data_IF_661960244610
#
_entry.id   IF_661960244610
#
_cell.length_a   1.000
_cell.length_b   1.000
_cell.length_c   1.000
_cell.angle_alpha   90.00
_cell.angle_beta   90.00
_cell.angle_gamma   90.00
#
_symmetry.space_group_name_H-M   'P 1'
#
loop_
_entity.id
_entity.type
_entity.pdbx_description
1 polymer ?
#
# COMPACT_ATOMS: atom_id res chain seq x y z
N UNK A 1 -31.08 25.82 -49.84
CA UNK A 1 -29.76 26.30 -48.87
C UNK A 1 -30.21 25.79 -47.88
N UNK A 2 -31.61 25.40 -47.27
CA UNK A 2 -31.54 25.09 -45.89
C UNK A 2 -31.32 23.91 -45.51
N UNK A 3 -30.87 22.83 -46.08
CA UNK A 3 -30.47 21.49 -45.92
C UNK A 3 -29.33 21.56 -45.54
N UNK A 4 -28.41 22.05 -46.02
CA UNK A 4 -26.40 21.69 -46.10
C UNK A 4 -26.52 22.91 -44.44
N UNK A 5 -27.23 23.02 -44.46
CA UNK A 5 -26.46 23.78 -42.42
C UNK A 5 -27.12 22.94 -41.44
N UNK A 6 -28.04 22.29 -41.50
CA UNK A 6 -28.57 21.42 -40.58
C UNK A 6 -27.76 19.81 -40.21
N UNK A 7 -27.02 19.58 -41.31
CA UNK A 7 -25.84 18.68 -41.55
C UNK A 7 -24.46 18.93 -40.38
N UNK A 8 -24.51 20.14 -41.16
CA UNK A 8 -23.27 20.54 -40.45
C UNK A 8 -23.14 20.93 -38.83
N UNK A 9 -24.45 21.21 -38.39
CA UNK A 9 -24.90 21.08 -36.86
C UNK A 9 -25.24 19.69 -36.16
N UNK A 10 -24.90 18.59 -36.74
CA UNK A 10 -25.47 17.30 -36.60
C UNK A 10 -23.60 16.95 -36.02
N UNK A 11 -22.65 17.66 -37.02
CA UNK A 11 -21.44 17.01 -36.99
C UNK A 11 -20.98 17.54 -35.98
N UNK A 12 -21.40 18.61 -35.69
CA UNK A 12 -20.22 19.45 -34.54
C UNK A 12 -20.67 18.91 -32.93
N UNK A 13 -22.01 18.64 -32.68
CA UNK A 13 -22.56 17.94 -31.60
C UNK A 13 -21.67 16.62 -31.24
N UNK A 14 -21.73 15.62 -32.65
CA UNK A 14 -20.81 14.53 -32.02
C UNK A 14 -19.36 14.83 -31.77
N UNK A 15 -18.76 15.52 -31.91
CA UNK A 15 -17.42 15.80 -31.52
C UNK A 15 -17.45 16.19 -30.03
N UNK A 16 -18.24 16.68 -29.46
CA UNK A 16 -18.35 17.02 -27.86
C UNK A 16 -18.59 15.89 -27.35
N UNK A 17 -18.84 14.85 -27.72
CA UNK A 17 -19.18 13.71 -26.59
C UNK A 17 -17.55 12.67 -26.19
N UNK A 18 -17.43 13.34 -26.79
CA UNK A 18 -15.67 12.96 -26.81
C UNK A 18 -14.49 12.88 -25.68
N UNK A 19 -15.10 13.55 -24.86
CA UNK A 19 -13.54 14.43 -23.65
C UNK A 19 -14.04 13.96 -22.75
N UNK A 20 -14.18 13.25 -21.93
CA UNK A 20 -14.65 12.56 -20.61
C UNK A 20 -14.58 11.10 -20.27
N UNK A 21 -13.47 10.11 -21.00
CA UNK A 21 -12.84 9.42 -20.10
C UNK A 21 -12.21 9.94 -19.21
N UNK A 22 -12.61 10.51 -18.12
CA UNK A 22 -11.77 11.05 -16.81
C UNK A 22 -11.25 9.47 -16.47
N UNK A 23 -9.49 9.40 -16.90
CA UNK A 23 -8.91 8.41 -16.21
C UNK A 23 -9.21 7.99 -14.60
N UNK A 24 -10.14 7.41 -14.31
CA UNK A 24 -10.72 6.64 -12.82
C UNK A 24 -9.38 6.27 -13.10
N UNK A 25 -8.98 7.03 -11.58
CA UNK A 25 -7.74 5.86 -10.88
C UNK A 25 -8.27 4.65 -10.68
N UNK A 26 -7.74 3.91 -11.32
CA UNK A 26 -8.28 2.35 -10.66
C UNK A 26 -7.92 2.02 -9.18
N UNK A 27 -8.54 2.11 -7.87
CA UNK A 27 -8.14 1.62 -6.48
C UNK A 27 -7.17 0.69 -6.98
N UNK A 28 -6.26 0.26 -6.27
CA UNK A 28 -5.29 -0.96 -6.31
C UNK A 28 -5.96 -1.60 -5.77
N UNK A 29 -5.91 -3.47 -6.01
CA UNK A 29 -6.56 -4.47 -5.38
C UNK A 29 -5.54 -4.47 -4.22
N UNK A 30 -6.15 -5.13 -3.31
CA UNK A 30 -5.21 -5.80 -2.14
C UNK A 30 -4.04 -6.98 -2.37
N UNK A 31 -3.03 -6.60 -1.94
CA UNK A 31 -1.98 -7.49 -2.97
C UNK A 31 -1.16 -6.70 -4.04
N UNK A 32 -1.70 -5.48 -4.23
CA UNK A 32 -0.92 -4.80 -5.45
C UNK A 32 0.63 -4.45 -5.39
N UNK A 33 1.27 -4.92 -5.73
CA UNK A 33 3.18 -4.70 -4.99
C UNK A 33 3.46 -3.80 -5.38
N UNK A 34 3.66 -2.32 -4.54
CA UNK A 34 4.13 -1.22 -4.62
C UNK A 34 6.05 -1.42 -5.05
N UNK A 35 6.48 -1.73 -4.01
CA UNK A 35 7.97 -2.30 -4.19
C UNK A 35 8.00 -3.76 -4.45
N UNK A 36 8.84 -4.36 -5.13
CA UNK A 36 9.16 -5.73 -5.23
C UNK A 36 10.70 -5.51 -4.23
N UNK A 37 10.51 -7.12 -3.57
CA UNK A 37 11.91 -7.49 -2.98
C UNK A 37 12.20 -8.62 -3.51
N UNK A 38 13.47 -9.17 -3.50
CA UNK A 38 13.74 -10.45 -3.17
C UNK A 38 13.55 -11.55 -1.79
N UNK A 39 12.29 -11.73 -1.51
CA UNK A 39 12.17 -12.46 -0.47
C UNK A 39 11.49 -13.45 -1.07
N UNK A 40 13.08 -14.74 -0.61
CA UNK A 40 13.64 -15.63 -0.69
C UNK A 40 13.18 -16.68 0.64
N UNK A 41 13.03 -15.66 2.10
CA UNK A 41 12.80 -16.29 3.01
C UNK A 41 11.92 -17.12 3.48
N UNK A 42 11.41 -17.31 4.80
CA UNK A 42 10.52 -18.15 5.19
C UNK A 42 8.98 -17.52 5.98
N UNK A 43 9.64 -16.10 6.52
CA UNK A 43 8.63 -15.58 7.56
C UNK A 43 7.24 -14.76 6.66
N UNK A 44 6.22 -14.88 7.69
CA UNK A 44 5.64 -14.58 7.00
C UNK A 44 4.65 -13.12 8.17
N UNK A 45 3.66 -12.30 7.16
CA UNK A 45 3.29 -11.41 7.50
C UNK A 45 1.84 -11.26 8.02
N UNK A 46 0.74 -11.30 8.28
CA UNK A 46 -0.85 -11.26 8.30
C UNK A 46 -1.27 -9.89 8.30
N UNK A 47 -1.52 -9.19 7.63
CA UNK A 47 -1.77 -7.70 7.68
C UNK A 47 -3.70 -7.28 7.64
N UNK A 48 -3.78 -7.25 8.81
CA UNK A 48 -5.24 -6.86 8.78
C UNK A 48 -5.69 -5.41 8.43
N UNK A 49 -6.17 -4.76 7.31
CA UNK A 49 -6.57 -3.32 7.73
C UNK A 49 -7.79 -3.70 8.27
N UNK A 50 -8.48 -2.84 8.99
CA UNK A 50 -9.20 -2.35 9.71
C UNK A 50 -9.77 -0.93 9.87
N UNK A 51 -9.21 -0.16 9.35
CA UNK A 51 -8.98 1.28 9.29
C UNK A 51 -9.82 1.95 8.19
N UNK A 52 -10.30 2.90 8.33
CA UNK A 52 -11.37 3.52 7.47
C UNK A 52 -11.06 3.40 6.03
N UNK A 53 -9.42 3.91 6.12
CA UNK A 53 -9.02 3.99 4.36
C UNK A 53 -8.01 2.74 4.35
N UNK A 54 -7.51 3.38 2.70
CA UNK A 54 -7.03 1.75 1.93
C UNK A 54 -5.24 2.53 3.12
N UNK A 55 -4.28 1.41 2.58
CA UNK A 55 -3.11 1.31 3.28
C UNK A 55 -1.69 0.82 2.18
N UNK A 56 -0.79 1.83 2.66
CA UNK A 56 0.20 0.80 1.96
C UNK A 56 1.23 0.53 3.09
N UNK A 57 1.40 -0.87 3.36
CA UNK A 57 2.13 -1.58 4.37
C UNK A 57 3.84 -1.68 3.32
N UNK A 58 4.71 -0.82 4.33
CA UNK A 58 6.29 -1.05 4.01
C UNK A 58 7.46 -1.73 4.75
N UNK A 59 7.28 -2.55 4.72
CA UNK A 59 8.43 -3.76 5.51
C UNK A 59 10.10 -3.15 5.14
N UNK A 60 10.61 -2.44 6.08
CA UNK A 60 11.92 -2.11 5.87
C UNK A 60 12.53 -2.53 6.37
N UNK A 61 14.03 -2.96 6.17
CA UNK A 61 15.18 -3.24 6.88
C UNK A 61 15.79 -2.65 8.26
N UNK A 62 15.25 -3.17 9.70
CA UNK A 62 15.55 -2.09 10.65
C UNK A 62 16.65 -1.13 10.85
N UNK A 63 16.36 0.15 11.30
CA UNK A 63 17.22 1.20 11.13
C UNK A 63 18.47 1.69 10.19
N UNK A 64 17.65 1.10 8.88
CA UNK A 64 18.30 1.43 7.15
C UNK A 64 17.62 1.79 6.51
N UNK A 65 16.13 2.16 6.60
CA UNK A 65 15.69 2.23 5.59
C UNK A 65 15.06 1.92 4.40
N UNK A 66 16.36 0.46 3.78
CA UNK A 66 16.09 0.05 2.99
C UNK A 66 14.66 -0.82 3.09
N UNK A 67 13.74 -0.62 1.71
CA UNK A 67 12.83 -1.09 1.55
C UNK A 67 12.83 -2.38 1.06
N UNK A 68 12.29 -3.74 1.89
CA UNK A 68 12.17 -4.40 1.51
C UNK A 68 11.02 -5.63 0.27
N UNK A 69 10.16 -4.53 1.10
CA UNK A 69 8.47 -4.80 0.20
C UNK A 69 7.72 -3.86 0.74
N UNK A 70 6.66 -3.43 -0.82
CA UNK A 70 5.34 -2.52 -0.43
C UNK A 70 4.53 -2.88 -0.83
N UNK A 71 3.35 -2.94 -0.28
CA UNK A 71 2.07 -3.85 -1.01
C UNK A 71 1.08 -3.03 -0.56
N UNK A 72 0.06 -3.03 -1.36
CA UNK A 72 -1.22 -2.19 -1.14
C UNK A 72 -2.15 -2.85 -0.53
N UNK A 73 -2.87 -2.19 0.26
CA UNK A 73 -4.25 -3.11 1.01
C UNK A 73 -5.21 -2.42 1.53
N UNK A 74 -6.66 -2.79 0.71
CA UNK A 74 -7.87 -1.76 0.59
C UNK A 74 -8.47 -1.77 1.91
N UNK A 75 -9.19 -0.95 2.83
CA UNK A 75 -9.55 -0.73 3.90
C UNK A 75 -11.17 -2.41 3.99
N UNK A 76 -10.73 -3.13 4.82
CA UNK A 76 -11.74 -4.38 5.14
C UNK A 76 -11.17 -5.53 4.65
N UNK A 77 -9.84 -5.27 4.20
CA UNK A 77 -8.96 -6.42 3.55
C UNK A 77 -8.10 -7.35 4.49
N UNK A 78 -7.79 -8.44 4.27
CA UNK A 78 -5.94 -9.23 5.02
C UNK A 78 -5.41 -9.30 3.66
N UNK A 79 -3.88 -9.07 3.77
CA UNK A 79 -3.11 -9.66 3.25
C UNK A 79 -2.06 -10.73 3.77
N UNK A 80 -2.03 -11.61 3.18
CA UNK A 80 -0.23 -12.66 3.90
C UNK A 80 0.69 -11.87 2.76
N UNK A 81 1.94 -11.38 3.76
CA UNK A 81 3.19 -11.22 3.24
C UNK A 81 3.92 -12.62 3.25
N UNK A 82 4.58 -12.87 2.44
CA UNK A 82 5.36 -14.59 2.70
C UNK A 82 6.48 -14.43 2.09
N UNK A 83 7.51 -15.13 2.57
CA UNK A 83 8.60 -15.01 1.95
C UNK A 83 10.17 -14.32 2.69
N UNK A 84 9.42 -13.41 3.56
CA UNK A 84 9.96 -12.42 4.30
C UNK A 84 11.63 -13.18 5.13
N UNK A 85 12.61 -12.64 4.52
CA UNK A 85 13.64 -13.64 5.08
C UNK A 85 14.16 -12.96 6.51
N UNK A 86 15.03 -13.89 7.29
CA UNK A 86 14.80 -14.03 8.61
C UNK A 86 16.38 -12.54 8.93
N UNK A 87 15.73 -11.55 9.90
CA UNK A 87 16.23 -10.55 10.23
C UNK A 87 14.97 -9.73 10.92
N UNK A 88 15.35 -8.52 11.44
CA UNK A 88 14.38 -7.61 11.67
C UNK A 88 14.03 -6.22 11.38
N UNK A 89 12.63 -5.96 11.35
CA UNK A 89 11.93 -4.86 10.13
C UNK A 89 11.30 -3.71 10.94
N UNK A 90 11.68 -3.02 9.83
CA UNK A 90 10.67 -1.64 10.74
C UNK A 90 9.20 -1.62 9.61
N UNK A 91 7.94 -1.89 9.99
CA UNK A 91 6.96 -1.83 9.55
C UNK A 91 6.59 -0.44 9.35
N UNK A 92 6.57 0.17 8.21
CA UNK A 92 5.11 2.03 7.80
C UNK A 92 4.38 1.37 6.77
N UNK A 93 3.49 2.88 7.88
CA UNK A 93 2.20 2.47 6.88
C UNK A 93 1.69 3.59 6.57
N UNK A 94 1.58 4.06 4.89
CA UNK A 94 0.67 4.97 4.58
C UNK A 94 -0.76 4.82 4.82
N UNK A 95 -1.03 5.58 5.00
CA UNK A 95 -3.08 5.65 5.08
C UNK A 95 -3.55 6.69 4.20
N UNK A 96 -4.79 6.27 3.54
CA UNK A 96 -5.62 7.34 3.05
C UNK A 96 -6.32 6.96 1.62
N UNK A 97 -6.98 8.01 0.83
CA UNK A 97 -7.59 7.67 0.13
C UNK A 97 -7.25 7.93 -1.33
N UNK A 98 -8.22 7.51 -2.92
CA UNK A 98 -7.21 8.34 -3.66
C UNK A 98 -5.81 8.24 -3.92
N UNK A 99 -5.53 6.50 -4.14
CA UNK A 99 -4.03 6.66 -4.27
C UNK A 99 -3.92 6.75 -5.71
N UNK A 100 -2.46 7.52 -5.63
CA UNK A 100 -1.50 8.15 -7.06
C UNK A 100 -0.35 7.65 -7.19
N UNK A 101 -0.58 6.24 -8.68
CA UNK A 101 0.99 5.13 -8.72
C UNK A 101 1.90 6.15 -9.69
N UNK A 102 1.47 7.42 -9.44
CA UNK A 102 2.85 7.91 -10.60
C UNK A 102 3.59 8.83 -9.35
N UNK A 103 2.73 9.28 -7.65
CA UNK A 103 3.47 9.94 -7.26
C UNK A 103 3.69 8.85 -6.23
N UNK A 104 3.21 7.48 -5.88
CA UNK A 104 2.97 6.71 -4.63
C UNK A 104 2.56 7.17 -3.16
N UNK A 105 1.30 8.02 -3.36
CA UNK A 105 0.94 8.72 -2.59
C UNK A 105 -0.89 8.70 -2.61
N UNK A 106 -1.32 8.70 -1.31
CA UNK A 106 -3.27 9.32 -0.94
C UNK A 106 -2.91 10.94 -1.13
N UNK A 107 -4.12 10.85 -2.15
CA UNK A 107 -4.13 12.75 -2.45
C UNK A 107 -5.55 13.31 -1.50
N UNK A 108 -5.68 12.19 -0.86
CA UNK A 108 -6.78 12.53 0.44
C UNK A 108 -6.60 11.72 1.56
N UNK A 109 -7.09 12.40 2.78
CA UNK A 109 -6.73 11.97 4.02
C UNK A 109 -5.67 11.05 4.85
N UNK A 110 -4.83 11.65 4.03
CA UNK A 110 -2.94 11.71 4.03
C UNK A 110 -2.63 10.96 5.25
N UNK A 111 -2.22 10.35 5.44
CA UNK A 111 -1.19 9.72 7.04
C UNK A 111 0.13 8.47 6.87
N UNK A 112 1.30 8.87 7.74
CA UNK A 112 2.14 8.29 7.31
C UNK A 112 2.54 7.79 9.16
N UNK A 113 2.31 6.45 9.01
CA UNK A 113 3.18 6.06 10.60
C UNK A 113 4.17 4.74 10.15
N UNK A 114 5.12 4.60 11.64
CA UNK A 114 5.90 3.34 12.13
C UNK A 114 5.32 2.99 12.97
N UNK A 115 5.70 1.59 13.18
CA UNK A 115 5.16 0.76 14.19
C UNK A 115 6.26 1.24 15.04
N UNK A 116 5.91 1.46 16.51
CA UNK A 116 7.37 1.30 17.58
C UNK A 116 8.18 0.50 17.36
N UNK A 117 7.69 -0.82 17.42
CA UNK A 117 8.62 -2.05 18.15
C UNK A 117 9.30 -2.51 16.48
N UNK A 118 10.35 -3.00 15.96
CA UNK A 118 10.16 -3.77 14.70
C UNK A 118 9.81 -5.25 15.02
N UNK A 119 9.74 -5.56 13.94
CA UNK A 119 9.53 -7.13 14.06
C UNK A 119 10.31 -8.00 13.30
N UNK A 120 10.91 -9.09 14.15
CA UNK A 120 11.77 -10.17 13.98
C UNK A 120 11.48 -11.85 13.47
N UNK A 121 12.07 -11.79 12.33
CA UNK A 121 11.81 -12.92 11.69
C UNK A 121 12.93 -14.18 11.61
N UNK A 122 12.63 -14.91 11.83
CA UNK A 122 13.70 -16.29 12.25
C UNK A 122 13.18 -17.63 11.92
N UNK A 123 14.26 -18.58 11.22
CA UNK A 123 14.07 -19.63 10.35
C UNK A 123 14.64 -20.88 11.71
N UNK A 124 14.08 -21.36 12.37
CA UNK A 124 14.73 -22.44 13.05
C UNK A 124 14.67 -24.27 12.99
N UNK A 125 15.74 -24.46 12.55
CA UNK A 125 16.08 -26.34 12.85
C UNK A 125 15.87 -26.83 13.47
N UNK A 126 14.67 -27.58 13.81
CA UNK A 126 14.42 -28.28 14.77
C UNK A 126 14.31 -30.33 14.62
N UNK A 127 14.16 -30.80 15.46
CA UNK A 127 14.24 -32.31 14.97
C UNK A 127 13.34 -32.72 14.08
N UNK A 128 12.03 -32.25 13.92
CA UNK A 128 10.97 -32.72 13.78
C UNK A 128 10.64 -31.67 12.26
N UNK A 129 11.85 -30.97 11.57
CA UNK A 129 11.38 -30.11 10.36
C UNK A 129 11.99 -28.67 10.90
N UNK A 130 11.45 -27.75 10.27
CA UNK A 130 11.82 -26.24 10.22
C UNK A 130 10.18 -25.59 10.68
N UNK A 131 10.86 -24.72 11.83
CA UNK A 131 10.00 -23.94 12.02
C UNK A 131 10.22 -22.64 11.90
N UNK A 132 9.22 -21.08 11.70
CA UNK A 132 9.11 -19.74 11.16
C UNK A 132 8.64 -19.08 11.83
N UNK A 133 9.04 -17.84 11.53
CA UNK A 133 8.27 -16.58 12.31
C UNK A 133 6.85 -16.41 11.77
N UNK A 134 5.90 -16.20 12.29
CA UNK A 134 4.39 -15.67 11.66
C UNK A 134 3.88 -14.79 12.93
N UNK A 135 4.29 -13.34 12.01
CA UNK A 135 4.10 -12.12 12.55
C UNK A 135 2.14 -11.61 12.43
N UNK A 136 1.53 -10.97 12.97
CA UNK A 136 0.25 -10.69 12.69
C UNK A 136 0.38 -8.97 13.14
N UNK A 137 -0.56 -8.22 12.26
CA UNK A 137 -0.39 -7.06 12.52
C UNK A 137 -2.11 -6.20 11.91
N UNK A 138 -3.07 -5.63 13.12
CA UNK A 138 -4.26 -4.69 12.80
C UNK A 138 -3.49 -3.11 12.69
N UNK A 139 -3.95 -2.68 11.16
CA UNK A 139 -4.27 -1.39 11.02
C UNK A 139 -5.36 -1.11 11.69
N UNK A 140 -5.22 -0.13 12.43
CA UNK A 140 -6.84 0.19 12.84
C UNK A 140 -7.07 2.18 12.55
N UNK A 141 -7.92 2.54 12.52
CA UNK A 141 -8.19 3.72 12.36
C UNK A 141 -7.22 4.86 14.10
N UNK A 142 -6.73 5.54 13.66
CA UNK A 142 -6.10 6.92 14.59
C UNK A 142 -6.59 6.90 15.76
N UNK A 143 -6.63 6.69 16.74
CA UNK A 143 -7.02 7.29 17.96
C UNK A 143 -5.95 7.55 18.63
N UNK A 144 -6.15 8.75 19.23
CA UNK A 144 -5.55 9.86 19.69
C UNK A 144 -4.98 8.95 21.10
N UNK A 145 -3.63 8.70 20.99
CA UNK A 145 -3.12 7.44 22.16
C UNK A 145 -3.08 6.27 22.07
N UNK A 146 -3.32 6.03 21.18
CA UNK A 146 -2.75 4.22 19.90
C UNK A 146 -1.05 4.27 20.20
N UNK A 147 -0.47 3.52 21.36
CA UNK A 147 0.77 3.53 21.32
C UNK A 147 1.50 2.92 20.59
N UNK A 148 0.90 1.86 19.32
CA UNK A 148 1.68 0.89 18.50
C UNK A 148 2.28 1.40 17.59
N UNK A 149 1.61 2.48 17.19
CA UNK A 149 2.17 3.46 15.77
C UNK A 149 2.31 4.63 16.05
N UNK A 150 3.62 5.47 15.51
CA UNK A 150 3.92 6.75 15.70
C UNK A 150 3.83 7.47 14.13
N UNK A 151 3.43 8.62 14.64
CA UNK A 151 3.39 9.61 13.19
C UNK A 151 4.89 9.69 12.82
N UNK A 152 4.98 9.92 11.52
CA UNK A 152 6.35 9.65 10.82
C UNK A 152 6.19 11.31 9.49
N UNK A 153 7.63 11.73 9.67
CA UNK A 153 7.71 12.60 8.75
C UNK A 153 7.94 12.21 7.17
N UNK A 154 7.71 12.59 6.02
CA UNK A 154 8.16 12.47 4.70
C UNK A 154 9.27 11.91 4.63
N UNK A 155 10.78 12.36 5.07
CA UNK A 155 12.00 12.80 5.81
C UNK A 155 12.39 10.87 6.30
N UNK A 156 11.66 10.86 7.22
CA UNK A 156 11.29 9.37 7.99
C UNK A 156 11.12 8.28 7.35
N UNK A 157 10.06 8.55 6.08
CA UNK A 157 9.66 7.56 5.67
C UNK A 157 10.40 6.86 4.42
N UNK A 158 11.14 5.39 4.36
CA UNK A 158 11.30 5.12 3.65
C UNK A 158 10.82 5.52 1.79
N UNK A 159 12.26 5.76 0.78
CA UNK A 159 11.47 5.92 -0.13
C UNK A 159 11.36 4.20 -1.16
N UNK A 160 10.39 4.68 -1.82
CA UNK A 160 9.75 3.64 -2.22
C UNK A 160 9.94 3.67 -3.60
N UNK A 161 10.80 4.34 -4.46
CA UNK A 161 11.64 4.30 -5.79
C UNK A 161 10.68 5.58 -6.67
#
# INVERSE_FOLDING_TARGET
>A
MQKKITFLFAIAAMILCSASVLAQELRPETGTVIKESKMDGRGELDIINNGADDAVAVLAVNGTGIVDAAVYIRTGDIFNLIGIEDGSYDLYLKQGQRWNAGLQRFIANFSQSRMRDPITFETIKIPEGIRHSVAQITIKERQEGNTIAVPVDDEVFPDLG
#
